data_IF_668115733336
#
_entry.id   IF_668115733336
#
_cell.length_a   1.000
_cell.length_b   1.000
_cell.length_c   1.000
_cell.angle_alpha   90.00
_cell.angle_beta   90.00
_cell.angle_gamma   90.00
#
_symmetry.space_group_name_H-M   'P 1'
#
loop_
_entity.id
_entity.type
_entity.pdbx_description
1 polymer ?
#
# COMPACT_ATOMS: atom_id res chain seq x y z
N UNK A 1 90.19 -52.63 -44.89
CA UNK A 1 90.17 -52.89 -46.73
C UNK A 1 88.25 -51.94 -47.03
N UNK A 2 88.18 -51.32 -46.95
CA UNK A 2 88.33 -50.17 -48.32
C UNK A 2 87.36 -50.55 -49.33
N UNK A 3 85.97 -49.66 -49.39
CA UNK A 3 85.47 -48.68 -50.38
C UNK A 3 83.91 -48.87 -49.92
N UNK A 4 83.74 -47.33 -49.51
CA UNK A 4 82.40 -46.99 -50.13
C UNK A 4 82.48 -46.01 -51.51
N UNK A 5 81.30 -45.75 -52.86
CA UNK A 5 80.87 -44.54 -52.93
C UNK A 5 79.82 -44.45 -52.90
N UNK A 6 79.18 -43.47 -52.29
CA UNK A 6 78.68 -41.72 -52.69
C UNK A 6 77.77 -41.11 -53.76
N UNK A 7 76.72 -40.55 -53.65
CA UNK A 7 75.80 -39.80 -54.09
C UNK A 7 75.06 -40.34 -54.98
N UNK A 8 73.60 -39.22 -54.89
CA UNK A 8 73.58 -38.39 -54.99
C UNK A 8 72.11 -37.77 -54.65
N UNK A 9 72.16 -36.78 -54.23
CA UNK A 9 71.26 -35.54 -53.96
C UNK A 9 69.69 -36.01 -54.81
N UNK A 10 68.73 -35.51 -54.34
CA UNK A 10 67.86 -33.95 -54.20
C UNK A 10 66.48 -33.96 -53.44
N UNK A 11 66.54 -32.85 -52.92
CA UNK A 11 65.10 -32.70 -52.28
C UNK A 11 64.23 -32.15 -52.98
N UNK A 12 63.28 -32.42 -52.40
CA UNK A 12 61.76 -31.12 -52.52
C UNK A 12 60.42 -31.25 -51.26
N UNK A 13 60.50 -30.46 -51.03
CA UNK A 13 59.12 -30.14 -50.54
C UNK A 13 58.48 -30.49 -48.51
N UNK A 14 59.02 -29.34 -47.72
CA UNK A 14 58.60 -29.00 -47.00
C UNK A 14 56.95 -28.72 -46.86
N UNK A 15 56.48 -28.27 -45.44
CA UNK A 15 55.00 -27.63 -45.09
C UNK A 15 53.96 -28.57 -45.45
N UNK A 16 53.83 -29.87 -44.46
CA UNK A 16 52.42 -31.01 -44.42
C UNK A 16 51.92 -31.37 -43.00
N UNK A 17 53.45 -30.96 -41.90
CA UNK A 17 52.93 -31.34 -40.66
C UNK A 17 53.26 -30.38 -39.52
N UNK A 18 52.67 -28.70 -40.07
CA UNK A 18 53.14 -27.51 -39.07
C UNK A 18 51.85 -27.07 -38.79
N UNK A 19 50.63 -27.72 -39.35
CA UNK A 19 49.43 -26.90 -39.73
C UNK A 19 48.80 -27.72 -39.39
N UNK A 20 48.59 -29.18 -39.06
CA UNK A 20 47.44 -29.75 -38.32
C UNK A 20 47.51 -30.17 -37.03
N UNK A 21 48.72 -29.49 -36.13
CA UNK A 21 48.40 -30.15 -34.74
C UNK A 21 48.02 -28.75 -34.03
N UNK A 22 47.73 -27.49 -34.22
CA UNK A 22 46.78 -26.21 -33.27
C UNK A 22 45.40 -26.45 -33.83
N UNK A 23 44.56 -27.33 -34.64
CA UNK A 23 43.06 -27.66 -34.56
C UNK A 23 42.90 -28.42 -34.22
N UNK A 24 43.61 -29.59 -33.33
CA UNK A 24 43.36 -30.87 -32.99
C UNK A 24 43.63 -31.19 -31.42
N UNK A 25 44.20 -30.33 -30.41
CA UNK A 25 44.38 -29.90 -28.87
C UNK A 25 42.83 -29.60 -28.44
N UNK A 26 42.25 -30.36 -28.44
CA UNK A 26 41.65 -30.59 -26.70
C UNK A 26 40.43 -29.32 -26.60
N UNK A 27 39.59 -29.36 -27.17
CA UNK A 27 38.35 -29.48 -26.34
C UNK A 27 37.90 -28.54 -25.22
N UNK A 28 37.09 -27.57 -25.90
CA UNK A 28 36.65 -27.33 -24.70
C UNK A 28 36.77 -26.39 -23.27
N UNK A 29 37.97 -25.37 -23.81
CA UNK A 29 37.54 -24.23 -22.59
C UNK A 29 35.77 -24.17 -22.15
N UNK A 30 35.33 -24.41 -21.53
CA UNK A 30 33.74 -24.34 -21.00
C UNK A 30 33.81 -23.04 -20.06
N UNK A 31 35.17 -22.55 -19.46
CA UNK A 31 35.15 -21.73 -18.59
C UNK A 31 34.80 -20.31 -18.83
N UNK A 32 33.68 -19.77 -19.70
CA UNK A 32 33.06 -18.52 -20.13
C UNK A 32 31.97 -18.78 -20.48
N UNK A 33 31.23 -19.90 -20.71
CA UNK A 33 29.91 -20.11 -20.76
C UNK A 33 29.25 -20.37 -19.31
N UNK A 34 29.97 -20.89 -18.46
CA UNK A 34 29.95 -21.12 -16.97
C UNK A 34 29.70 -20.06 -16.34
N UNK A 35 29.98 -18.90 -16.92
CA UNK A 35 30.26 -17.65 -15.91
C UNK A 35 28.35 -16.41 -15.99
N UNK A 36 28.24 -16.94 -17.30
CA UNK A 36 27.14 -16.32 -17.72
C UNK A 36 25.91 -16.83 -17.23
N UNK A 37 25.86 -18.11 -17.21
CA UNK A 37 24.81 -19.27 -16.68
C UNK A 37 25.61 -19.06 -14.92
N UNK A 38 25.63 -18.21 -14.29
CA UNK A 38 25.42 -17.91 -12.91
C UNK A 38 24.31 -17.82 -13.08
N UNK A 39 23.69 -19.25 -12.93
CA UNK A 39 21.86 -19.21 -12.96
C UNK A 39 21.43 -18.66 -12.45
N UNK A 40 20.67 -17.48 -12.67
CA UNK A 40 19.74 -16.16 -11.83
C UNK A 40 20.17 -16.49 -10.39
N UNK A 41 21.29 -16.08 -9.81
CA UNK A 41 21.74 -16.50 -8.62
C UNK A 41 20.46 -16.36 -7.86
N UNK A 42 20.67 -17.36 -6.67
CA UNK A 42 19.89 -17.75 -5.57
C UNK A 42 19.56 -16.05 -4.91
N UNK A 43 20.40 -15.32 -5.36
CA UNK A 43 20.03 -13.50 -4.71
C UNK A 43 18.75 -13.37 -5.81
N UNK A 44 18.70 -13.50 -7.21
CA UNK A 44 17.54 -13.15 -7.56
C UNK A 44 16.33 -13.69 -7.70
N UNK A 45 16.49 -15.01 -6.95
CA UNK A 45 15.45 -15.41 -6.16
C UNK A 45 14.82 -15.04 -5.37
N UNK A 46 15.74 -14.63 -4.30
CA UNK A 46 15.24 -14.03 -3.55
C UNK A 46 14.98 -12.66 -3.36
N UNK A 47 15.03 -11.92 -4.25
CA UNK A 47 14.60 -10.43 -4.86
C UNK A 47 13.21 -10.74 -5.01
N UNK A 48 13.06 -11.82 -6.55
CA UNK A 48 11.47 -11.64 -6.81
C UNK A 48 10.90 -12.22 -5.65
N UNK A 49 11.12 -13.26 -5.09
CA UNK A 49 10.60 -13.56 -3.83
C UNK A 49 9.96 -12.42 -2.67
N UNK A 50 10.84 -11.53 -2.10
CA UNK A 50 11.02 -9.99 -1.78
C UNK A 50 9.76 -9.28 -2.48
N UNK A 51 10.17 -9.38 -4.00
CA UNK A 51 8.95 -8.29 -4.64
C UNK A 51 7.43 -8.93 -4.50
N UNK A 52 7.51 -10.20 -4.89
CA UNK A 52 6.11 -10.58 -4.63
C UNK A 52 5.46 -11.09 -3.46
N UNK A 53 6.59 -11.05 -2.26
CA UNK A 53 5.48 -10.87 -0.77
C UNK A 53 5.33 -9.49 -0.56
N UNK A 54 5.88 -8.36 -1.45
CA UNK A 54 5.47 -7.13 -1.07
C UNK A 54 4.54 -7.02 -1.62
N UNK A 55 3.82 -7.11 -3.16
CA UNK A 55 3.07 -6.91 -3.98
C UNK A 55 2.18 -7.75 -2.98
N UNK A 56 2.14 -8.98 -2.74
CA UNK A 56 0.73 -9.87 -2.12
C UNK A 56 0.58 -8.89 -0.48
N UNK A 57 1.22 -8.46 0.35
CA UNK A 57 1.19 -7.63 0.97
C UNK A 57 0.74 -6.19 1.41
N UNK A 58 0.91 -5.81 -0.41
CA UNK A 58 0.28 -4.36 -0.51
C UNK A 58 -1.03 -4.63 -1.02
N UNK A 59 -1.19 -5.76 -2.42
CA UNK A 59 -2.60 -6.36 -2.49
C UNK A 59 -3.53 -6.49 -1.51
N UNK A 60 -2.97 -7.04 -0.28
CA UNK A 60 -4.00 -7.56 0.74
C UNK A 60 -4.29 -6.41 1.23
N UNK A 61 -3.14 -5.42 1.72
CA UNK A 61 -3.63 -4.51 2.65
C UNK A 61 -4.37 -3.63 1.77
N UNK A 62 -4.27 -3.24 0.42
CA UNK A 62 -4.87 -2.52 -0.16
C UNK A 62 -6.84 -2.92 -0.52
N UNK A 63 -6.46 -4.45 -0.60
CA UNK A 63 -8.00 -4.77 -0.69
C UNK A 63 -8.99 -5.03 0.94
N UNK A 64 -8.03 -4.84 2.47
CA UNK A 64 -8.41 -5.64 3.20
C UNK A 64 -8.72 -4.17 3.76
N UNK A 65 -7.23 -3.67 3.58
CA UNK A 65 -7.83 -1.95 4.35
C UNK A 65 -8.70 -0.95 4.24
N UNK A 66 -9.12 -0.65 5.42
CA UNK A 66 -10.02 0.67 4.91
C UNK A 66 -8.83 1.92 5.58
N UNK A 67 -8.85 2.86 4.54
CA UNK A 67 -8.81 4.30 5.24
C UNK A 67 -10.06 5.11 5.41
N UNK A 68 -10.31 5.05 6.99
CA UNK A 68 -11.63 5.67 7.60
C UNK A 68 -11.86 7.10 7.29
N UNK A 69 -11.97 8.07 7.01
CA UNK A 69 -11.79 9.28 7.35
C UNK A 69 -12.94 9.67 8.46
N UNK A 70 -12.63 10.01 9.73
CA UNK A 70 -13.36 10.26 10.67
C UNK A 70 -13.06 11.73 10.95
N UNK A 71 -14.80 12.69 11.13
CA UNK A 71 -14.25 13.61 11.86
C UNK A 71 -15.02 14.17 12.90
N UNK A 72 -14.13 14.29 13.93
CA UNK A 72 -14.10 14.28 15.22
C UNK A 72 -15.54 14.77 16.01
N UNK A 73 -16.44 14.21 16.32
CA UNK A 73 -17.99 15.12 16.66
C UNK A 73 -18.18 15.10 17.99
N UNK A 74 -18.67 15.71 19.13
CA UNK A 74 -19.50 15.87 19.93
C UNK A 74 -21.02 14.92 19.43
N UNK A 75 -21.21 13.97 20.33
CA UNK A 75 -22.91 13.20 20.91
C UNK A 75 -22.99 13.09 21.76
N UNK A 76 -24.24 13.95 21.79
CA UNK A 76 -25.06 13.89 22.57
C UNK A 76 -26.36 13.06 22.53
N UNK A 77 -26.62 11.88 23.35
CA UNK A 77 -27.84 10.90 23.34
C UNK A 77 -28.71 11.68 24.50
N UNK A 78 -30.04 11.83 23.44
CA UNK A 78 -30.80 11.83 24.63
C UNK A 78 -32.22 11.22 24.32
N UNK A 79 -32.55 10.60 25.24
CA UNK A 79 -33.98 9.87 24.64
C UNK A 79 -34.06 9.25 23.94
N UNK A 80 -32.54 7.77 23.67
CA UNK A 80 -32.73 7.59 22.87
C UNK A 80 -31.95 8.27 21.08
N UNK A 81 -32.41 9.11 21.58
CA UNK A 81 -31.92 9.88 19.72
C UNK A 81 -30.43 10.40 20.13
N UNK A 82 -29.17 10.41 19.26
CA UNK A 82 -28.25 10.75 19.17
C UNK A 82 -28.23 11.94 18.17
N UNK A 83 -27.81 12.63 19.00
CA UNK A 83 -26.78 13.64 18.22
C UNK A 83 -25.37 14.35 17.95
N UNK A 84 -25.19 14.20 16.86
CA UNK A 84 -23.65 14.75 16.30
C UNK A 84 -23.49 16.15 16.36
N UNK A 85 -22.73 16.94 16.57
CA UNK A 85 -22.70 18.39 16.41
C UNK A 85 -21.69 18.62 15.02
N UNK A 86 -21.37 19.01 14.33
CA UNK A 86 -20.46 19.30 13.10
C UNK A 86 -20.52 20.47 12.99
N UNK A 87 -19.10 20.90 12.49
CA UNK A 87 -18.74 22.15 12.23
C UNK A 87 -19.29 22.40 10.60
N UNK A 88 -19.78 23.81 10.67
CA UNK A 88 -20.22 24.82 9.53
C UNK A 88 -19.06 24.04 7.97
N UNK A 89 -17.72 23.64 8.22
CA UNK A 89 -16.78 23.55 7.46
C UNK A 89 -16.78 22.08 7.00
N UNK A 90 -17.60 21.41 8.29
CA UNK A 90 -17.49 19.68 7.71
C UNK A 90 -18.30 19.57 7.40
N UNK A 91 -20.00 20.24 7.44
CA UNK A 91 -21.13 20.07 6.74
C UNK A 91 -21.27 19.39 5.52
N UNK A 92 -20.93 19.60 4.91
CA UNK A 92 -20.63 19.38 3.08
C UNK A 92 -20.07 17.97 3.38
N UNK A 93 -19.22 17.42 3.76
CA UNK A 93 -18.81 16.38 4.15
C UNK A 93 -19.70 15.08 4.58
N UNK A 94 -20.64 15.70 5.61
CA UNK A 94 -21.54 14.95 5.97
C UNK A 94 -23.18 14.66 5.71
N UNK A 95 -23.07 13.35 5.18
CA UNK A 95 -24.39 12.98 4.50
C UNK A 95 -25.47 12.07 5.43
N UNK A 96 -26.25 12.41 4.85
CA UNK A 96 -27.42 10.62 5.49
C UNK A 96 -26.98 9.84 5.21
N UNK A 97 -27.20 8.33 5.76
CA UNK A 97 -26.43 6.94 5.98
C UNK A 97 -25.24 6.54 6.13
N UNK A 98 -24.52 8.21 6.47
CA UNK A 98 -23.47 7.39 6.88
C UNK A 98 -23.11 7.20 8.57
N UNK A 99 -22.11 7.20 9.14
CA UNK A 99 -22.31 6.19 9.98
C UNK A 99 -20.98 7.24 11.34
N UNK A 100 -21.97 7.12 12.64
CA UNK A 100 -21.27 7.85 13.74
C UNK A 100 -20.66 6.63 14.80
N UNK A 101 -19.38 6.81 14.63
CA UNK A 101 -18.79 5.50 15.25
C UNK A 101 -18.52 6.17 17.10
N UNK A 102 -19.35 4.79 17.98
CA UNK A 102 -19.37 5.29 19.19
C UNK A 102 -18.36 4.20 20.55
N UNK A 103 -17.89 4.29 20.90
CA UNK A 103 -17.57 3.48 21.16
C UNK A 103 -16.99 1.81 20.57
N UNK A 104 -16.53 2.25 19.40
CA UNK A 104 -16.58 0.61 18.46
C UNK A 104 -17.89 0.91 18.15
N UNK A 105 -19.03 1.21 18.36
CA UNK A 105 -20.15 0.92 17.64
C UNK A 105 -20.72 2.04 16.53
N UNK A 106 -21.25 1.53 15.30
CA UNK A 106 -21.37 2.60 14.09
C UNK A 106 -22.93 2.64 14.28
N UNK A 107 -23.33 4.05 14.50
CA UNK A 107 -25.16 4.71 13.96
C UNK A 107 -25.03 5.27 13.12
N UNK A 108 -25.84 4.95 12.36
CA UNK A 108 -26.10 5.19 10.75
C UNK A 108 -27.24 6.70 10.99
N UNK A 109 -26.72 7.50 10.67
CA UNK A 109 -26.58 8.80 10.26
C UNK A 109 -28.90 9.23 9.36
N UNK A 110 -29.67 9.48 10.42
CA UNK A 110 -31.11 9.49 9.88
C UNK A 110 -31.80 10.49 9.16
N UNK A 111 -31.00 11.43 9.70
CA UNK A 111 -30.95 13.04 9.46
C UNK A 111 -29.97 14.00 9.56
N UNK A 112 -29.98 15.33 8.80
CA UNK A 112 -28.85 16.09 9.09
C UNK A 112 -29.81 17.37 9.10
N UNK A 113 -29.79 18.49 10.32
CA UNK A 113 -30.34 19.51 10.14
C UNK A 113 -30.07 20.49 9.16
N UNK A 114 -31.05 21.05 8.41
CA UNK A 114 -30.32 22.10 7.48
C UNK A 114 -30.59 23.67 7.84
N UNK A 115 -30.98 23.58 9.36
CA UNK A 115 -30.69 25.32 9.73
C UNK A 115 -29.64 24.72 10.97
N UNK A 116 -28.33 25.92 10.53
CA UNK A 116 -27.09 25.96 11.84
C UNK A 116 -27.74 26.87 13.08
N UNK A 117 -26.96 25.97 14.62
CA UNK A 117 -27.44 26.50 15.32
C UNK A 117 -25.91 26.76 16.59
N UNK A 118 -25.98 27.45 17.03
CA UNK A 118 -24.87 27.88 17.79
C UNK A 118 -24.79 27.17 19.25
N UNK A 119 -23.14 27.11 18.48
CA UNK A 119 -22.94 25.39 19.64
C UNK A 119 -23.17 26.59 21.51
N UNK A 120 -22.70 27.18 21.52
CA UNK A 120 -22.57 28.35 22.87
C UNK A 120 -24.41 28.22 23.26
N UNK A 121 -24.58 28.06 24.40
CA UNK A 121 -25.99 27.75 24.93
C UNK A 121 -26.42 26.35 24.73
N UNK A 122 -26.24 25.84 23.68
CA UNK A 122 -27.27 24.70 22.74
C UNK A 122 -26.45 23.44 23.90
N UNK A 123 -24.91 23.40 23.20
CA UNK A 123 -24.08 22.39 24.09
C UNK A 123 -23.43 22.71 25.34
N UNK A 124 -23.66 21.27 25.99
CA UNK A 124 -23.11 21.67 27.55
C UNK A 124 -21.14 21.93 26.91
N UNK A 125 -20.76 22.77 28.21
CA UNK A 125 -19.12 23.15 28.20
C UNK A 125 -18.09 22.03 27.61
N UNK A 126 -18.68 20.62 28.21
CA UNK A 126 -17.53 19.42 27.89
C UNK A 126 -17.85 19.24 26.66
N UNK A 127 -19.05 19.53 25.50
CA UNK A 127 -19.13 18.61 24.27
C UNK A 127 -18.74 19.37 23.41
N UNK A 128 -18.30 20.94 23.72
CA UNK A 128 -18.08 21.97 23.17
C UNK A 128 -16.28 21.86 22.95
N UNK A 129 -15.75 21.38 24.60
CA UNK A 129 -14.53 20.51 24.85
C UNK A 129 -14.28 19.51 23.82
N UNK A 130 -15.13 18.93 23.61
CA UNK A 130 -14.69 17.67 22.58
C UNK A 130 -14.76 17.61 21.30
N UNK A 131 -15.51 19.12 20.81
CA UNK A 131 -15.71 19.22 19.22
C UNK A 131 -14.52 20.51 19.07
N UNK A 132 -13.75 20.74 20.30
CA UNK A 132 -13.08 21.85 19.63
C UNK A 132 -13.76 23.27 19.05
N UNK A 133 -14.82 23.76 19.53
CA UNK A 133 -15.72 24.15 19.09
C UNK A 133 -15.34 25.54 20.03
N UNK A 134 -15.55 27.06 19.17
CA UNK A 134 -15.12 28.56 19.45
C UNK A 134 -16.35 28.90 20.14
N UNK A 135 -15.97 29.79 21.03
CA UNK A 135 -17.27 30.53 21.42
C UNK A 135 -17.93 31.63 20.55
N UNK A 136 -19.44 30.92 20.09
CA UNK A 136 -19.87 31.65 19.05
C UNK A 136 -20.05 30.70 17.67
N UNK A 137 -19.37 29.69 17.26
CA UNK A 137 -19.27 29.06 16.48
C UNK A 137 -20.64 28.16 16.13
N UNK A 138 -21.00 28.19 14.60
CA UNK A 138 -22.13 27.48 14.03
C UNK A 138 -21.95 26.10 13.88
N UNK A 139 -22.73 25.14 14.58
CA UNK A 139 -22.85 23.67 14.10
C UNK A 139 -24.49 23.08 14.01
N UNK A 140 -23.82 22.30 13.33
CA UNK A 140 -24.88 21.80 12.42
C UNK A 140 -25.45 19.80 13.13
N UNK A 141 -26.24 19.50 13.63
CA UNK A 141 -26.87 18.73 14.26
C UNK A 141 -27.48 17.42 13.36
N UNK A 142 -26.23 16.49 13.01
CA UNK A 142 -26.47 15.45 12.66
C UNK A 142 -27.70 14.41 13.73
N UNK A 143 -28.94 13.52 13.65
CA UNK A 143 -29.53 12.56 14.03
C UNK A 143 -29.13 11.60 13.63
N UNK A 144 -29.01 10.37 14.99
CA UNK A 144 -29.57 8.63 14.83
C UNK A 144 -29.98 8.11 15.72
N UNK A 145 -30.52 6.99 15.33
CA UNK A 145 -31.30 6.62 16.74
C UNK A 145 -29.47 5.51 17.69
N UNK A 146 -29.87 5.21 18.46
CA UNK A 146 -29.23 4.75 19.15
C UNK A 146 -30.12 3.88 20.77
N UNK A 147 -29.34 3.28 20.90
CA UNK A 147 -29.28 2.67 22.14
C UNK A 147 -28.68 2.99 23.16
N UNK A 148 -28.02 3.45 23.43
CA UNK A 148 -27.08 4.21 24.68
C UNK A 148 -27.96 5.05 25.28
N UNK A 149 -27.29 5.16 26.73
CA UNK A 149 -27.77 5.09 27.99
C UNK A 149 -27.64 7.16 27.45
N UNK A 150 -28.62 8.01 28.15
CA UNK A 150 -28.40 9.54 28.15
C UNK A 150 -27.18 10.07 28.16
N UNK A 151 -26.22 10.88 27.78
CA UNK A 151 -25.18 11.40 28.14
C UNK A 151 -24.38 12.26 26.96
N UNK A 152 -23.59 12.64 27.51
CA UNK A 152 -22.30 12.66 25.86
C UNK A 152 -21.18 12.28 25.96
N UNK A 153 -21.19 11.71 24.74
CA UNK A 153 -20.25 10.75 24.77
C UNK A 153 -19.38 11.33 23.08
N UNK A 154 -18.10 10.95 22.86
CA UNK A 154 -16.64 11.23 22.54
C UNK A 154 -17.68 10.10 20.79
N UNK A 155 -17.84 10.91 19.63
CA UNK A 155 -18.76 10.47 18.66
C UNK A 155 -17.60 10.92 17.82
N UNK A 156 -16.97 10.12 16.38
CA UNK A 156 -16.45 9.87 15.35
C UNK A 156 -17.35 9.42 14.12
N UNK A 157 -17.99 10.44 13.28
CA UNK A 157 -18.65 10.61 12.20
C UNK A 157 -17.71 9.92 11.50
N UNK A 158 -17.58 8.74 10.56
CA UNK A 158 -16.84 8.26 9.57
C UNK A 158 -17.71 8.99 8.17
N UNK A 159 -16.96 9.45 7.45
CA UNK A 159 -17.08 10.38 6.67
C UNK A 159 -17.06 9.68 5.34
N UNK A 160 -15.93 9.60 4.98
CA UNK A 160 -15.44 8.64 3.64
C UNK A 160 -14.46 7.39 4.45
N UNK A 161 -14.68 6.08 3.70
CA UNK A 161 -14.42 5.02 3.74
C UNK A 161 -13.60 4.51 2.19
N UNK A 162 -12.49 4.69 2.10
CA UNK A 162 -11.74 4.36 0.90
C UNK A 162 -10.67 3.44 1.58
N UNK A 163 -11.15 2.57 -0.05
CA UNK A 163 -10.24 1.21 0.19
C UNK A 163 -8.53 1.77 -0.80
N UNK A 164 -7.37 1.52 -0.04
CA UNK A 164 -6.28 1.62 -0.47
C UNK A 164 -5.81 1.26 -2.10
N UNK A 165 -6.37 0.26 -2.72
CA UNK A 165 -6.50 0.32 -3.74
C UNK A 165 -6.85 0.69 -5.10
N UNK A 166 -7.74 1.30 -4.23
CA UNK A 166 -8.92 2.60 -5.26
C UNK A 166 -7.65 3.77 -5.95
N UNK A 167 -6.77 4.22 -4.67
CA UNK A 167 -5.66 5.33 -5.20
C UNK A 167 -5.12 4.37 -6.34
N UNK A 168 -4.28 3.43 -6.21
CA UNK A 168 -3.46 2.95 -7.31
C UNK A 168 -4.00 2.67 -8.41
N UNK A 169 -5.45 2.94 -8.55
CA UNK A 169 -6.01 2.18 -9.98
C UNK A 169 -6.71 3.35 -10.79
N UNK A 170 -6.43 4.58 -10.11
CA UNK A 170 -7.39 5.90 -10.68
C UNK A 170 -5.86 6.99 -10.94
#
# INVERSE_FOLDING_TARGET
MILSPLRRTWGIKMEKRIYREKSMKRISSPEQLDDYIKVTGTGMWMVMGAVILLLAGVCTWGIFGRLDTVIKAPAVVKDGTLLCYIKETDREQVSVGMQVEIRGKGYSILSVSDAPMQAYGTLTPYAMHIGDFADGEWVYAAVADTELADGVYEGEVVVESIAPAFFVFN
#
